data_IF_607068250537
#
_entry.id   IF_607068250537
#
_cell.length_a   1.000
_cell.length_b   1.000
_cell.length_c   1.000
_cell.angle_alpha   90.00
_cell.angle_beta   90.00
_cell.angle_gamma   90.00
#
_symmetry.space_group_name_H-M   'P 1'
#
loop_
_entity.id
_entity.type
_entity.pdbx_description
1 polymer ?
#
# COMPACT_ATOMS: atom_id res chain seq x y z
N UNK A 1 0.90 17.20 -7.71
CA UNK A 1 0.80 16.38 -6.92
C UNK A 1 0.12 15.46 -5.64
N UNK A 2 -0.14 14.86 -5.71
CA UNK A 2 -0.55 14.34 -4.11
C UNK A 2 0.68 13.90 -3.21
N UNK A 3 1.58 13.19 -3.51
CA UNK A 3 2.88 12.95 -2.70
C UNK A 3 3.98 13.16 -3.63
N UNK A 4 5.42 13.61 -2.82
CA UNK A 4 6.97 13.85 -2.87
C UNK A 4 7.37 13.41 -2.22
N UNK A 5 8.53 12.15 -2.61
CA UNK A 5 9.40 11.29 -1.89
C UNK A 5 10.93 12.38 -3.07
N UNK A 6 11.31 13.02 -1.75
CA UNK A 6 12.72 13.16 -2.60
C UNK A 6 14.03 12.78 -1.84
N UNK A 7 15.25 11.90 -2.31
CA UNK A 7 16.04 11.80 -1.93
C UNK A 7 15.70 10.96 -0.42
N UNK A 8 15.19 10.10 -0.94
CA UNK A 8 14.84 9.20 0.31
C UNK A 8 16.46 8.03 1.11
N UNK A 9 16.47 8.13 1.74
CA UNK A 9 17.78 7.36 2.55
C UNK A 9 16.91 6.58 3.98
N UNK A 10 17.49 4.86 3.83
CA UNK A 10 16.97 4.35 4.71
C UNK A 10 17.85 3.08 5.61
N UNK A 11 18.10 3.28 6.18
CA UNK A 11 18.88 2.04 6.75
C UNK A 11 18.69 1.25 8.23
N UNK A 12 19.12 0.09 8.48
CA UNK A 12 19.18 -0.57 9.77
C UNK A 12 19.98 -0.85 10.76
N UNK A 13 20.52 -0.97 11.70
CA UNK A 13 21.53 -1.79 12.44
C UNK A 13 21.51 -3.21 11.92
N UNK A 14 22.90 -3.35 11.89
CA UNK A 14 22.83 -5.21 11.27
C UNK A 14 22.70 -5.67 12.64
N UNK A 15 21.69 -7.11 12.62
CA UNK A 15 21.67 -7.25 13.87
C UNK A 15 22.84 -8.58 14.67
N UNK A 16 23.92 -8.71 13.75
CA UNK A 16 24.93 -9.77 14.48
C UNK A 16 26.14 -9.20 13.79
N UNK A 17 26.19 -8.48 15.03
CA UNK A 17 27.84 -7.20 15.15
C UNK A 17 28.29 -8.18 16.40
N UNK A 18 29.69 -8.79 16.54
CA UNK A 18 30.83 -9.10 17.26
C UNK A 18 31.46 -8.15 17.46
N UNK A 19 31.90 -6.77 17.14
CA UNK A 19 32.23 -5.66 17.48
C UNK A 19 31.78 -4.41 17.98
N UNK A 20 32.44 -4.44 19.53
CA UNK A 20 31.77 -3.75 20.89
C UNK A 20 31.87 -2.04 20.09
N UNK A 21 33.02 -1.84 19.42
CA UNK A 21 32.31 -0.66 18.61
C UNK A 21 32.36 -0.74 17.33
N UNK A 22 31.94 0.35 16.48
CA UNK A 22 31.30 0.27 15.16
C UNK A 22 29.99 -0.32 14.87
N UNK A 23 28.74 0.67 15.07
CA UNK A 23 26.91 0.07 14.75
C UNK A 23 27.12 0.41 12.86
N UNK A 24 27.91 -0.67 12.63
CA UNK A 24 27.83 -0.99 11.04
C UNK A 24 25.69 -0.70 10.71
N UNK A 25 25.32 -0.05 10.12
CA UNK A 25 23.99 -0.20 8.97
C UNK A 25 23.93 -0.61 7.83
N UNK A 26 23.28 -1.42 6.96
CA UNK A 26 22.65 -1.55 6.27
C UNK A 26 22.07 -0.96 6.01
N UNK A 27 22.34 0.13 4.52
CA UNK A 27 21.41 0.77 3.61
C UNK A 27 20.53 0.04 2.65
N UNK A 28 19.07 0.39 3.41
CA UNK A 28 17.97 -0.39 2.65
C UNK A 28 17.32 -0.26 1.37
N UNK A 29 17.28 1.28 1.69
CA UNK A 29 16.92 2.24 0.52
C UNK A 29 17.99 3.60 0.51
N UNK A 30 18.08 3.39 -0.97
CA UNK A 30 19.29 4.24 -1.74
C UNK A 30 18.79 5.26 -2.29
N UNK A 31 18.69 6.81 -2.19
CA UNK A 31 18.30 7.83 -2.49
C UNK A 31 17.42 7.76 -3.83
N UNK A 32 16.26 7.18 -3.11
CA UNK A 32 14.93 6.96 -4.10
C UNK A 32 14.20 8.06 -3.95
N UNK A 33 14.09 8.77 -4.84
CA UNK A 33 12.83 9.90 -5.58
C UNK A 33 11.86 9.41 -6.31
N UNK A 34 10.48 9.57 -5.78
CA UNK A 34 9.74 9.65 -6.79
C UNK A 34 8.41 10.65 -6.36
N UNK A 35 7.37 10.18 -7.11
CA UNK A 35 6.12 10.79 -6.94
C UNK A 35 4.93 10.18 -7.10
N UNK A 36 3.52 10.90 -6.33
CA UNK A 36 1.83 10.36 -6.99
C UNK A 36 1.14 11.59 -6.91
N UNK A 37 0.06 11.24 -8.70
CA UNK A 37 -0.44 12.12 -8.63
C UNK A 37 -1.62 11.54 -7.99
N UNK A 38 -2.71 12.29 -7.66
CA UNK A 38 -4.00 12.33 -7.58
C UNK A 38 -4.60 11.74 -8.43
N UNK A 39 -5.20 10.61 -8.28
CA UNK A 39 -6.30 9.10 -8.78
C UNK A 39 -4.61 8.19 -9.52
N UNK A 40 -4.25 8.39 -9.39
CA UNK A 40 -2.92 7.64 -10.18
C UNK A 40 -2.65 6.40 -9.03
N UNK A 41 -2.40 5.35 -9.75
CA UNK A 41 -1.91 3.76 -8.87
C UNK A 41 -0.57 3.84 -9.83
N UNK A 42 0.03 4.22 -8.73
CA UNK A 42 2.22 3.83 -9.01
C UNK A 42 2.11 1.91 -8.29
N UNK A 43 2.85 1.21 -9.41
CA UNK A 43 3.05 0.53 -8.68
C UNK A 43 4.65 0.30 -8.48
N UNK A 44 5.17 -0.09 -7.57
CA UNK A 44 6.52 -0.72 -7.26
C UNK A 44 6.66 -1.90 -6.92
N UNK A 45 7.67 -2.71 -8.11
CA UNK A 45 7.66 -3.90 -8.71
C UNK A 45 9.37 -3.97 -8.05
N UNK A 46 9.51 -5.40 -7.37
CA UNK A 46 10.82 -5.79 -7.51
C UNK A 46 11.04 -7.30 -6.29
N UNK A 47 12.20 -8.07 -6.34
CA UNK A 47 11.91 -9.18 -5.93
C UNK A 47 11.70 -9.18 -4.36
N UNK A 48 11.56 -9.93 -3.18
CA UNK A 48 11.26 -10.23 -2.11
C UNK A 48 12.63 -9.79 -1.27
N UNK A 49 13.06 -8.70 -0.45
CA UNK A 49 14.19 -7.95 0.19
C UNK A 49 14.07 -7.17 -0.31
N UNK A 50 14.06 -7.01 -1.40
CA UNK A 50 15.01 -5.53 -2.33
C UNK A 50 14.48 -3.91 -1.38
N UNK A 51 13.79 -3.98 -0.51
CA UNK A 51 13.61 -2.60 0.32
C UNK A 51 11.82 -2.13 0.24
N UNK A 52 11.36 -2.39 -0.82
CA UNK A 52 10.08 -2.19 -1.28
C UNK A 52 9.06 -1.88 -0.26
N UNK A 53 8.87 -2.53 1.11
CA UNK A 53 7.82 -2.27 2.19
C UNK A 53 8.46 -1.58 3.15
N UNK A 54 9.73 -1.35 3.04
CA UNK A 54 10.52 -0.37 3.81
C UNK A 54 10.39 0.89 3.29
N UNK A 55 10.10 1.02 1.99
CA UNK A 55 9.82 2.05 1.08
C UNK A 55 8.76 2.69 1.59
N UNK A 56 7.94 2.11 1.04
CA UNK A 56 6.17 2.15 1.43
C UNK A 56 5.95 2.35 2.96
N UNK A 57 6.73 1.86 4.06
CA UNK A 57 6.49 2.69 5.39
C UNK A 57 6.72 3.70 5.71
N UNK A 58 8.27 4.39 4.73
CA UNK A 58 8.64 5.55 5.14
C UNK A 58 7.78 6.20 4.42
N UNK A 59 7.11 6.35 3.22
CA UNK A 59 5.79 7.14 2.44
C UNK A 59 5.01 7.40 3.18
N UNK A 60 4.69 6.44 3.68
CA UNK A 60 3.31 6.88 4.42
C UNK A 60 3.69 7.16 6.23
N UNK A 61 4.70 7.34 6.26
CA UNK A 61 5.25 8.06 7.45
C UNK A 61 5.32 7.34 8.82
N UNK A 62 5.31 6.06 8.80
CA UNK A 62 5.55 4.93 9.68
C UNK A 62 6.77 4.65 10.22
N UNK A 63 7.90 4.85 9.05
CA UNK A 63 9.52 4.86 9.51
C UNK A 63 10.05 6.27 9.20
N UNK A 64 10.72 6.82 9.82
CA UNK A 64 11.67 8.30 9.42
C UNK A 64 12.58 7.60 8.71
N UNK A 65 12.67 8.27 7.94
CA UNK A 65 14.13 7.95 6.72
C UNK A 65 15.70 8.77 7.34
N UNK A 66 16.33 7.73 7.37
CA UNK A 66 17.55 8.66 7.50
C UNK A 66 18.14 10.07 7.01
N UNK A 67 17.75 10.01 6.07
CA UNK A 67 17.88 11.70 4.89
C UNK A 67 16.66 11.31 4.05
N UNK A 68 16.51 12.79 3.12
CA UNK A 68 15.48 12.82 2.01
C UNK A 68 14.33 13.42 2.91
N UNK A 69 13.45 13.79 2.18
CA UNK A 69 12.01 14.52 2.62
C UNK A 69 11.06 13.74 1.64
N UNK A 70 9.69 13.79 2.82
CA UNK A 70 8.39 13.46 1.94
C UNK A 70 7.36 14.23 2.17
N UNK A 71 6.89 15.10 1.33
CA UNK A 71 5.84 16.10 1.36
C UNK A 71 4.21 15.27 0.61
N UNK A 72 3.40 15.40 1.42
CA UNK A 72 1.97 15.36 1.47
C UNK A 72 1.35 16.36 0.94
N UNK A 73 0.41 16.12 -0.02
CA UNK A 73 -0.41 18.06 -0.61
C UNK A 73 0.89 18.80 -0.27
N UNK A 74 1.76 19.16 -1.19
CA UNK A 74 3.26 20.31 0.07
C UNK A 74 3.50 20.50 1.41
N UNK A 75 2.84 19.58 2.22
CA UNK A 75 2.97 19.49 3.81
C UNK A 75 4.15 18.61 3.90
N UNK A 76 5.37 18.95 4.65
CA UNK A 76 6.82 18.15 4.94
C UNK A 76 6.31 17.24 5.88
N UNK A 77 5.78 15.89 5.69
CA UNK A 77 5.48 15.03 6.48
C UNK A 77 6.37 14.81 7.89
N UNK A 78 7.63 14.69 8.08
CA UNK A 78 8.45 14.60 9.28
C UNK A 78 8.57 16.00 9.67
N UNK A 79 8.37 17.08 9.26
CA UNK A 79 9.06 18.21 9.84
C UNK A 79 7.45 19.01 10.17
N UNK A 80 6.21 18.07 10.06
CA UNK A 80 4.88 19.25 9.91
C UNK A 80 4.91 19.26 11.69
N UNK A 81 4.09 20.73 11.97
CA UNK A 81 3.21 21.09 13.22
C UNK A 81 2.42 20.06 13.99
N UNK A 82 1.75 20.07 14.91
CA UNK A 82 0.79 19.19 15.41
C UNK A 82 -0.79 18.96 14.61
N UNK A 83 -1.12 19.91 13.85
CA UNK A 83 -2.27 20.22 12.95
C UNK A 83 -1.82 19.78 12.00
N UNK A 84 -0.67 20.00 11.20
CA UNK A 84 -0.33 19.16 9.70
C UNK A 84 -0.02 17.69 9.66
N UNK A 85 0.06 17.28 11.16
CA UNK A 85 0.50 15.49 11.17
C UNK A 85 -1.14 15.19 11.19
N UNK A 86 -2.06 15.62 11.65
CA UNK A 86 -2.96 15.52 11.85
C UNK A 86 -3.85 15.19 10.42
N UNK A 87 -3.23 15.90 9.38
CA UNK A 87 -4.29 16.67 8.42
C UNK A 87 -3.53 15.17 7.44
N UNK A 88 -1.99 14.92 7.59
CA UNK A 88 -1.32 14.00 6.69
C UNK A 88 -2.14 12.68 7.13
N UNK A 89 -2.09 12.37 8.35
CA UNK A 89 -2.29 11.01 9.21
C UNK A 89 -4.55 10.54 8.64
N UNK A 90 -4.87 11.95 8.08
CA UNK A 90 -6.50 11.91 7.95
C UNK A 90 -6.48 11.55 6.58
N UNK A 91 -5.11 11.55 5.76
CA UNK A 91 -5.12 11.08 4.57
C UNK A 91 -4.54 9.85 3.39
N UNK A 92 -3.73 9.34 4.76
CA UNK A 92 -3.48 8.36 4.44
C UNK A 92 -3.77 6.74 4.60
N UNK A 93 -4.00 5.46 3.98
CA UNK A 93 -4.41 4.91 4.76
C UNK A 93 -3.57 3.25 4.12
N UNK A 94 -3.54 2.20 5.02
CA UNK A 94 -2.66 1.17 4.71
C UNK A 94 -3.52 -0.40 4.42
N UNK A 95 -3.05 -0.99 3.51
CA UNK A 95 -3.79 -2.33 3.61
C UNK A 95 -2.45 -3.35 3.43
N UNK A 96 -2.03 -4.07 4.68
CA UNK A 96 -0.85 -4.82 4.71
C UNK A 96 -0.92 -6.35 4.20
N UNK A 97 0.11 -6.85 3.66
CA UNK A 97 0.46 -8.47 3.46
C UNK A 97 -0.20 -9.19 3.95
N UNK A 98 -0.20 -9.12 5.35
CA UNK A 98 -0.64 -10.19 6.67
C UNK A 98 -2.16 -9.37 6.65
N UNK A 99 -3.17 -9.39 6.65
CA UNK A 99 -4.50 -9.18 6.65
C UNK A 99 -4.54 -9.58 7.97
N UNK A 100 -4.35 -11.28 8.15
CA UNK A 100 -4.90 -11.91 9.61
C UNK A 100 -4.42 -11.19 10.86
N UNK A 101 -3.31 -10.97 10.64
CA UNK A 101 -2.35 -10.40 11.91
C UNK A 101 -3.02 -8.97 11.95
N UNK A 102 -3.66 -8.22 10.96
CA UNK A 102 -3.70 -6.82 10.99
C UNK A 102 -5.25 -6.48 11.06
N UNK A 103 -5.97 -7.46 11.68
CA UNK A 103 -7.44 -7.66 12.29
C UNK A 103 -7.19 -8.43 13.65
N UNK A 104 -7.60 -7.42 14.50
CA UNK A 104 -7.59 -8.13 15.79
C UNK A 104 -8.77 -9.50 16.03
N UNK A 105 -8.37 -10.73 16.29
CA UNK A 105 -8.99 -11.93 15.65
C UNK A 105 -9.86 -11.91 17.14
N UNK A 106 -10.56 -11.08 17.69
CA UNK A 106 -11.16 -10.74 19.05
C UNK A 106 -12.43 -9.98 18.58
N UNK A 107 -12.22 -9.41 17.38
CA UNK A 107 -12.98 -8.47 16.90
C UNK A 107 -13.96 -8.87 16.00
N UNK A 108 -15.50 -8.02 15.91
CA UNK A 108 -16.14 -8.42 15.10
C UNK A 108 -15.89 -7.67 13.92
N UNK A 109 -16.02 -8.09 12.81
CA UNK A 109 -16.10 -7.44 11.76
C UNK A 109 -16.34 -5.52 12.01
N UNK A 110 -17.44 -5.77 12.38
CA UNK A 110 -18.22 -4.27 13.12
C UNK A 110 -17.10 -3.23 13.83
N UNK A 111 -16.72 -3.95 14.93
CA UNK A 111 -15.42 -3.30 15.47
C UNK A 111 -14.14 -3.27 14.90
N UNK A 112 -13.46 -4.01 13.97
CA UNK A 112 -12.70 -3.57 13.07
C UNK A 112 -12.60 -2.34 11.92
N UNK A 113 -13.95 -2.40 11.54
CA UNK A 113 -14.16 -1.38 10.58
C UNK A 113 -14.52 0.42 11.61
N UNK A 114 -15.09 -0.20 12.71
CA UNK A 114 -15.45 0.82 13.85
C UNK A 114 -14.26 1.50 14.23
N UNK A 115 -13.02 0.91 14.39
CA UNK A 115 -12.06 1.73 14.97
C UNK A 115 -11.52 2.78 13.72
N UNK A 116 -11.40 2.56 12.49
CA UNK A 116 -11.28 3.42 11.18
C UNK A 116 -12.71 4.70 11.68
N UNK A 117 -13.78 4.37 11.77
CA UNK A 117 -14.48 5.20 11.97
C UNK A 117 -14.57 6.20 12.84
N UNK A 118 -14.09 6.00 14.12
CA UNK A 118 -13.71 6.17 15.17
C UNK A 118 -12.71 7.64 14.94
N UNK A 119 -11.89 7.24 13.89
CA UNK A 119 -10.76 8.12 13.36
C UNK A 119 -11.90 9.22 12.39
N UNK A 120 -12.30 8.96 11.81
CA UNK A 120 -13.63 9.74 10.72
C UNK A 120 -13.82 10.51 11.14
N UNK A 121 -15.16 10.19 12.92
CA UNK A 121 -15.54 11.12 13.39
C UNK A 121 -14.43 12.09 14.05
N UNK A 122 -13.88 11.53 14.52
CA UNK A 122 -12.50 12.84 14.91
C UNK A 122 -12.25 13.79 13.96
N UNK A 123 -11.90 13.32 12.45
CA UNK A 123 -11.93 14.26 11.68
C UNK A 123 -12.77 15.09 11.12
N UNK A 124 -14.38 14.52 11.45
CA UNK A 124 -15.21 15.64 11.07
C UNK A 124 -15.68 16.64 12.05
N UNK A 125 -15.72 15.73 13.17
CA UNK A 125 -15.67 16.54 14.53
C UNK A 125 -17.48 16.05 15.04
N UNK A 126 -17.82 15.32 14.38
CA UNK A 126 -19.62 14.82 14.30
C UNK A 126 -19.33 13.82 14.46
N UNK A 127 -20.32 12.77 15.33
CA UNK A 127 -21.16 11.87 15.61
C UNK A 127 -21.14 11.15 14.53
N UNK A 128 -21.50 9.89 13.74
CA UNK A 128 -21.72 9.48 12.70
C UNK A 128 -22.41 8.00 13.51
N UNK A 129 -23.81 7.71 12.16
CA UNK A 129 -24.44 6.18 12.68
C UNK A 129 -23.25 5.48 12.12
N UNK A 130 -22.65 4.55 12.73
CA UNK A 130 -21.39 3.88 12.60
C UNK A 130 -22.31 2.50 12.23
N UNK A 131 -23.17 2.13 12.31
CA UNK A 131 -23.85 0.82 12.33
C UNK A 131 -24.38 0.78 10.25
N UNK A 132 -25.03 1.95 10.24
CA UNK A 132 -25.86 2.55 9.11
C UNK A 132 -24.17 2.51 7.75
N UNK A 133 -23.02 3.17 8.61
CA UNK A 133 -22.18 3.36 7.59
C UNK A 133 -21.41 2.19 6.89
N UNK A 134 -21.29 0.89 8.64
CA UNK A 134 -20.52 -0.60 8.26
C UNK A 134 -21.04 -0.86 7.26
N UNK A 135 -22.49 -0.89 7.38
CA UNK A 135 -23.45 -1.66 6.24
C UNK A 135 -23.13 -1.13 4.98
N UNK A 136 -22.80 0.26 4.80
CA UNK A 136 -22.49 0.71 3.46
C UNK A 136 -21.05 0.24 3.56
N UNK A 137 -19.92 0.34 4.09
CA UNK A 137 -18.99 0.00 3.76
C UNK A 137 -18.97 -1.41 3.28
N UNK A 138 -19.36 -2.13 3.90
CA UNK A 138 -19.54 -3.94 3.52
C UNK A 138 -20.08 -3.96 2.06
N UNK A 139 -21.35 -3.34 1.58
CA UNK A 139 -21.93 -3.61 0.56
C UNK A 139 -20.56 -2.76 -0.36
N UNK A 140 -20.05 -1.67 -0.23
CA UNK A 140 -18.94 -0.95 -1.07
C UNK A 140 -18.05 -2.15 -1.44
N UNK A 141 -17.90 -3.02 -0.10
CA UNK A 141 -16.46 -4.14 -0.87
C UNK A 141 -17.43 -5.29 -1.15
N UNK A 142 -18.59 -5.63 -1.48
CA UNK A 142 -19.11 -6.68 -2.28
C UNK A 142 -19.71 -7.86 -1.01
N UNK A 143 -19.50 -7.48 0.27
CA UNK A 143 -20.24 -8.06 1.42
C UNK A 143 -21.51 -7.36 2.09
N UNK A 144 -22.22 -8.54 2.09
CA UNK A 144 -23.59 -8.10 2.91
C UNK A 144 -23.56 -8.21 4.80
N UNK A 145 -24.64 -6.88 5.16
CA UNK A 145 -24.49 -6.64 6.38
C UNK A 145 -24.75 -7.75 7.31
N UNK A 146 -24.52 -9.26 7.24
CA UNK A 146 -24.57 -10.30 8.01
C UNK A 146 -23.25 -10.72 8.31
N UNK A 147 -22.01 -10.32 7.46
CA UNK A 147 -20.92 -10.29 7.84
C UNK A 147 -20.45 -9.13 9.30
N UNK A 148 -21.32 -8.69 9.14
CA UNK A 148 -20.93 -7.58 10.90
C UNK A 148 -20.54 -8.02 11.97
N UNK A 149 -21.07 -9.70 12.44
CA UNK A 149 -21.24 -9.98 13.73
C UNK A 149 -20.11 -11.02 13.12
N UNK A 150 -19.57 -11.21 12.59
CA UNK A 150 -18.40 -12.25 12.49
C UNK A 150 -17.37 -11.91 12.62
N UNK A 151 -16.36 -13.54 12.69
CA UNK A 151 -15.16 -12.76 13.72
C UNK A 151 -14.35 -13.48 12.35
N UNK A 152 -12.86 -12.69 12.22
CA UNK A 152 -11.92 -13.26 11.21
C UNK A 152 -11.84 -14.09 10.70
N UNK A 153 -11.71 -14.87 11.84
CA UNK A 153 -11.65 -16.52 11.44
C UNK A 153 -12.69 -17.54 10.90
N UNK A 154 -13.78 -16.79 10.81
CA UNK A 154 -15.34 -17.13 10.16
C UNK A 154 -15.36 -16.69 8.81
N UNK A 155 -13.80 -15.97 8.35
CA UNK A 155 -14.27 -15.60 6.81
C UNK A 155 -13.40 -16.33 6.37
N UNK A 156 -13.44 -16.23 4.68
CA UNK A 156 -12.88 -16.98 3.84
C UNK A 156 -11.22 -15.65 3.74
N UNK A 157 -10.32 -15.80 3.28
CA UNK A 157 -8.99 -14.89 3.04
C UNK A 157 -9.32 -13.46 2.42
N UNK A 158 -9.94 -13.93 0.85
CA UNK A 158 -10.89 -12.99 0.31
C UNK A 158 -12.15 -12.20 0.77
N UNK A 159 -12.61 -12.92 1.97
CA UNK A 159 -13.84 -11.99 2.33
C UNK A 159 -13.24 -11.19 3.67
N UNK A 160 -11.80 -11.70 4.21
CA UNK A 160 -11.22 -11.09 5.71
C UNK A 160 -10.46 -9.66 4.66
N UNK A 161 -9.97 -9.85 3.41
CA UNK A 161 -8.99 -8.90 2.73
C UNK A 161 -10.39 -7.87 1.91
N UNK A 162 -11.31 -8.02 1.79
CA UNK A 162 -12.34 -6.98 1.42
C UNK A 162 -12.81 -6.26 3.08
N UNK A 163 -12.64 -7.24 4.03
CA UNK A 163 -12.79 -6.25 5.44
C UNK A 163 -11.78 -5.26 5.57
N UNK A 164 -10.31 -5.73 5.82
CA UNK A 164 -9.71 -4.46 5.21
C UNK A 164 -9.73 -3.42 4.84
N UNK A 165 -9.97 -4.06 3.05
CA UNK A 165 -10.12 -2.56 1.93
C UNK A 165 -11.32 -1.82 2.93
N UNK A 166 -12.37 -2.80 3.43
CA UNK A 166 -13.37 -1.48 4.22
C UNK A 166 -13.15 -0.76 5.12
N UNK A 167 -11.91 -1.24 6.20
CA UNK A 167 -11.57 -0.11 6.90
C UNK A 167 -10.22 0.68 6.44
N UNK A 168 -9.92 0.36 5.70
CA UNK A 168 -8.64 0.96 4.59
C UNK A 168 -9.49 2.37 4.24
N UNK A 169 -10.76 2.06 3.54
CA UNK A 169 -11.54 3.21 2.56
C UNK A 169 -12.21 4.26 3.93
N UNK A 170 -12.62 3.87 4.85
CA UNK A 170 -13.71 4.37 6.03
C UNK A 170 -13.40 5.33 6.81
N UNK A 171 -11.73 5.58 6.55
CA UNK A 171 -11.26 6.83 6.85
C UNK A 171 -11.70 8.17 5.53
N UNK A 172 -12.49 7.74 4.74
CA UNK A 172 -12.04 9.07 3.80
C UNK A 172 -10.65 9.02 3.00
N UNK A 173 -9.41 8.53 3.00
CA UNK A 173 -8.18 8.94 2.86
C UNK A 173 -7.93 9.20 1.02
N UNK A 174 -7.00 9.83 0.42
CA UNK A 174 -6.42 11.02 -0.33
C UNK A 174 -5.52 9.27 -0.95
N UNK A 175 -4.97 9.01 -0.38
CA UNK A 175 -4.39 7.43 -0.70
C UNK A 175 -3.72 6.40 -0.02
N UNK A 176 -4.05 5.51 -0.66
CA UNK A 176 -3.82 4.13 -0.08
C UNK A 176 -2.57 3.41 0.29
N UNK A 177 -1.73 2.58 0.76
CA UNK A 177 -0.63 1.64 0.10
C UNK A 177 -0.86 0.52 0.06
N UNK A 178 -1.07 -0.25 -0.55
CA UNK A 178 -1.64 -1.41 -0.73
C UNK A 178 -0.19 -2.23 -0.89
N UNK A 179 0.79 -2.90 0.12
CA UNK A 179 1.83 -3.31 0.70
C UNK A 179 1.48 -5.52 0.72
N UNK A 180 1.75 -5.44 -1.17
CA UNK A 180 1.89 -6.66 -0.91
C UNK A 180 0.05 -7.50 -0.66
N UNK A 181 -0.77 -6.75 -0.85
CA UNK A 181 -2.43 -6.38 -0.50
C UNK A 181 -3.03 -7.65 -1.01
N UNK A 182 -2.66 -8.53 -2.08
CA UNK A 182 -3.09 -9.28 -3.31
C UNK A 182 -2.61 -10.82 -2.94
N UNK A 183 -1.16 -10.49 -2.68
CA UNK A 183 -0.48 -12.13 -2.85
C UNK A 183 -0.47 -13.12 -2.39
N UNK A 184 -0.77 -13.30 -1.48
CA UNK A 184 -1.51 -14.69 -0.50
C UNK A 184 -2.91 -14.83 -0.76
N UNK A 185 -3.83 -14.71 -1.71
CA UNK A 185 -4.95 -14.75 -2.52
C UNK A 185 -5.01 -15.92 -3.54
N UNK A 186 -5.69 -16.70 -4.05
CA UNK A 186 -5.68 -17.52 -4.93
C UNK A 186 -5.92 -16.23 -6.88
N UNK A 187 -5.55 -17.11 -7.44
CA UNK A 187 -5.79 -16.15 -8.58
C UNK A 187 -6.96 -15.24 -8.67
N UNK A 188 -8.39 -16.26 -8.85
CA UNK A 188 -9.43 -15.60 -9.04
C UNK A 188 -10.13 -14.64 -8.13
N UNK A 189 -9.62 -14.85 -7.20
CA UNK A 189 -10.01 -13.68 -5.67
C UNK A 189 -8.66 -12.67 -5.50
N UNK A 190 -7.70 -12.97 -6.10
CA UNK A 190 -6.84 -11.56 -6.52
C UNK A 190 -7.69 -10.70 -7.88
N UNK A 191 -8.08 -11.19 -8.92
CA UNK A 191 -8.59 -10.65 -10.22
C UNK A 191 -9.76 -10.28 -9.60
N UNK A 192 -10.63 -10.69 -8.47
CA UNK A 192 -11.72 -9.84 -7.61
C UNK A 192 -11.36 -8.64 -7.22
N UNK A 193 -10.58 -8.75 -6.29
CA UNK A 193 -9.74 -7.57 -5.43
C UNK A 193 -9.57 -6.69 -5.77
N UNK A 194 -8.75 -6.80 -6.99
CA UNK A 194 -8.29 -5.82 -8.17
C UNK A 194 -9.10 -4.95 -8.44
N UNK A 195 -10.44 -5.59 -9.40
CA UNK A 195 -11.62 -5.29 -9.80
C UNK A 195 -12.26 -3.98 -8.73
N UNK A 196 -12.41 -4.80 -7.34
CA UNK A 196 -12.71 -3.88 -6.25
C UNK A 196 -12.02 -2.39 -6.04
N UNK A 197 -10.73 -2.72 -6.20
CA UNK A 197 -9.57 -1.69 -5.80
C UNK A 197 -9.95 -0.47 -6.79
N UNK A 198 -10.28 -1.13 -8.15
CA UNK A 198 -10.06 -0.13 -9.16
C UNK A 198 -11.78 0.89 -9.06
N UNK A 199 -12.03 -0.03 -9.36
CA UNK A 199 -13.73 0.46 -8.48
C UNK A 199 -14.10 1.90 -7.53
N UNK A 200 -13.35 1.12 -6.72
CA UNK A 200 -13.03 2.18 -5.34
C UNK A 200 -12.17 3.58 -5.83
N UNK A 201 -11.52 3.30 -6.72
CA UNK A 201 -10.43 3.95 -7.13
C UNK A 201 -11.31 5.38 -8.31
N UNK A 202 -11.59 4.96 -8.88
CA UNK A 202 -12.91 5.31 -10.21
C UNK A 202 -14.01 6.37 -8.89
N UNK A 203 -14.86 5.71 -7.92
CA UNK A 203 -15.66 6.30 -7.52
C UNK A 203 -15.52 7.04 -5.96
N UNK A 204 -14.13 7.29 -5.34
CA UNK A 204 -13.50 7.98 -4.18
C UNK A 204 -12.43 8.72 -4.61
N UNK A 205 -12.04 8.37 -6.13
CA UNK A 205 -10.73 9.60 -6.54
C UNK A 205 -9.61 9.26 -5.88
N UNK A 206 -9.58 7.41 -5.18
CA UNK A 206 -8.65 7.35 -4.52
C UNK A 206 -7.52 7.18 -5.10
N UNK A 207 -6.02 7.71 -4.72
CA UNK A 207 -4.50 7.31 -5.33
C UNK A 207 -4.06 6.04 -4.34
N UNK A 208 -3.27 5.52 -5.34
CA UNK A 208 -2.59 3.90 -4.76
C UNK A 208 -1.06 4.08 -4.80
N UNK A 209 -0.35 3.54 -3.77
CA UNK A 209 0.91 2.90 -4.30
C UNK A 209 0.86 1.52 -3.53
N UNK A 210 0.86 0.93 -5.16
CA UNK A 210 0.76 -0.71 -5.19
C UNK A 210 2.17 -1.53 -4.73
N UNK A 211 2.39 -2.19 -4.11
CA UNK A 211 3.90 -2.82 -3.79
C UNK A 211 3.72 -4.36 -3.79
N UNK A 212 4.26 -4.80 -5.16
CA UNK A 212 4.05 -6.46 -5.17
C UNK A 212 5.50 -7.27 -5.69
N UNK A 213 5.18 -8.34 -5.94
CA UNK A 213 6.52 -8.92 -6.98
C UNK A 213 5.58 -9.56 -7.84
N UNK A 214 4.91 -9.45 -8.44
CA UNK A 214 3.62 -9.99 -9.83
C UNK A 214 3.71 -8.99 -10.08
N UNK A 215 4.41 -9.22 -11.64
CA UNK A 215 3.91 -7.98 -12.72
C UNK A 215 2.22 -7.92 -13.58
N UNK A 216 2.18 -9.13 -13.43
CA UNK A 216 0.76 -9.20 -13.91
C UNK A 216 -0.26 -8.52 -12.99
N UNK A 217 -0.23 -8.37 -12.01
CA UNK A 217 -0.99 -7.37 -11.22
C UNK A 217 -0.48 -5.98 -11.47
N UNK A 218 0.57 -5.63 -11.93
CA UNK A 218 0.62 -4.29 -11.75
C UNK A 218 0.69 -3.49 -13.39
N UNK A 219 0.83 -4.78 -14.07
CA UNK A 219 -0.17 -4.16 -15.58
C UNK A 219 -1.47 -3.94 -15.45
N UNK A 220 -1.91 -4.79 -14.64
CA UNK A 220 -3.95 -4.51 -14.92
C UNK A 220 -3.96 -3.39 -13.86
N UNK A 221 -2.95 -3.25 -12.58
CA UNK A 221 -3.75 -1.94 -12.00
C UNK A 221 -3.41 -0.68 -11.82
N UNK A 222 -1.76 -0.72 -12.45
CA UNK A 222 -1.14 0.37 -12.27
C UNK A 222 -1.22 1.06 -13.66
N UNK A 223 -0.81 2.80 -13.63
CA UNK A 223 -1.17 3.32 -14.23
C UNK A 223 0.52 3.46 -14.98
N UNK A 224 1.85 3.39 -14.20
CA UNK A 224 3.22 3.88 -13.52
C UNK A 224 3.82 2.90 -12.96
N UNK A 225 4.85 2.52 -13.25
CA UNK A 225 5.79 1.27 -12.49
C UNK A 225 7.09 1.90 -11.99
N UNK A 226 7.53 1.59 -11.03
CA UNK A 226 8.98 1.86 -10.37
C UNK A 226 9.56 0.24 -10.28
N UNK A 227 10.70 0.00 -11.38
CA UNK A 227 11.45 -1.51 -10.99
C UNK A 227 12.45 -0.88 -9.66
N UNK A 228 12.14 -2.05 -8.88
CA UNK A 228 13.03 -1.71 -7.44
C UNK A 228 13.88 -2.75 -7.27
N UNK A 229 15.57 -2.72 -7.34
CA UNK A 229 16.52 -3.31 -7.32
C UNK A 229 17.59 -3.25 -5.74
N UNK A 230 17.61 -3.94 -5.05
CA UNK A 230 18.21 -3.47 -3.98
C UNK A 230 18.66 -2.12 -3.66
N UNK A 231 17.64 -1.66 -3.51
CA UNK A 231 17.09 -0.41 -2.39
C UNK A 231 17.09 0.79 -3.86
N UNK A 232 17.18 0.33 -4.51
CA UNK A 232 17.33 1.74 -5.81
C UNK A 232 16.20 1.55 -6.64
N UNK A 233 15.43 2.70 -6.95
CA UNK A 233 14.54 2.66 -8.19
C UNK A 233 15.81 2.61 -9.51
N UNK A 234 15.33 1.60 -9.87
CA UNK A 234 16.59 1.33 -11.69
C UNK A 234 15.77 1.59 -12.75
N UNK A 235 14.23 1.30 -13.09
CA UNK A 235 13.60 1.98 -13.82
C UNK A 235 12.45 2.60 -13.55
N UNK A 236 11.93 3.96 -14.45
CA UNK A 236 10.50 3.91 -14.13
C UNK A 236 10.06 3.74 -15.59
N UNK A 237 8.68 3.16 -15.71
CA UNK A 237 7.73 3.60 -16.68
C UNK A 237 6.64 4.51 -16.28
N UNK A 238 6.43 5.44 -17.41
CA UNK A 238 6.01 6.41 -16.85
C UNK A 238 4.49 6.57 -17.46
N UNK A 239 4.23 5.22 -18.53
CA UNK A 239 3.44 4.24 -19.08
C UNK A 239 2.84 2.95 -18.77
N UNK A 240 2.31 2.28 -18.55
CA UNK A 240 2.35 1.45 -18.38
C UNK A 240 1.79 0.50 -19.61
N UNK A 241 1.42 0.81 -20.29
CA UNK A 241 1.05 0.50 -22.02
C UNK A 241 2.95 0.64 -22.29
N UNK A 242 3.76 1.03 -22.35
CA UNK A 242 5.28 1.31 -22.65
C UNK A 242 5.89 -0.06 -21.83
N UNK A 243 5.91 -0.91 -21.12
CA UNK A 243 6.37 -1.68 -20.32
C UNK A 243 7.73 -2.58 -20.81
N UNK A 244 6.87 -3.00 -22.51
CA UNK A 244 7.94 -3.98 -23.47
C UNK A 244 9.18 -3.11 -24.12
N UNK A 245 9.31 -1.20 -23.63
CA UNK A 245 10.40 -0.73 -23.76
C UNK A 245 11.41 -0.58 -22.70
N UNK A 246 11.12 -1.29 -21.76
CA UNK A 246 12.22 -1.43 -20.65
C UNK A 246 13.65 -1.26 -21.00
N UNK A 247 14.62 -0.80 -20.43
CA UNK A 247 15.91 -0.76 -20.65
C UNK A 247 16.87 -0.89 -20.03
N UNK A 248 16.28 -1.46 -18.39
CA UNK A 248 17.60 -1.91 -17.21
C UNK A 248 17.60 -3.51 -17.73
N UNK A 249 18.70 -3.97 -17.32
CA UNK A 249 18.66 -5.51 -17.37
C UNK A 249 17.72 -6.09 -16.08
N UNK A 250 17.55 -5.42 -15.10
CA UNK A 250 16.60 -6.48 -14.04
C UNK A 250 15.35 -6.07 -14.49
N UNK A 251 14.95 -5.03 -14.94
CA UNK A 251 13.71 -4.85 -15.49
C UNK A 251 13.38 -6.12 -16.54
N UNK A 252 14.04 -5.97 -17.40
CA UNK A 252 13.94 -6.80 -18.59
C UNK A 252 13.89 -8.11 -18.18
N UNK A 253 14.85 -8.68 -17.37
CA UNK A 253 15.36 -10.13 -16.47
C UNK A 253 13.42 -10.60 -16.16
N UNK A 254 13.16 -9.71 -15.30
CA UNK A 254 11.43 -9.72 -14.66
C UNK A 254 10.47 -9.98 -16.09
N UNK A 255 10.48 -9.13 -16.90
CA UNK A 255 9.52 -9.16 -18.16
C UNK A 255 9.89 -10.57 -18.41
N UNK A 256 10.94 -11.18 -19.19
CA UNK A 256 11.38 -12.32 -19.69
C UNK A 256 10.64 -13.70 -18.92
N UNK A 257 10.76 -13.18 -17.53
CA UNK A 257 10.57 -14.40 -16.91
C UNK A 257 9.04 -15.21 -16.84
N UNK A 258 8.16 -14.21 -17.32
CA UNK A 258 6.85 -14.13 -17.23
C UNK A 258 6.81 -15.10 -19.16
N UNK A 259 7.13 -14.14 -19.71
CA UNK A 259 7.01 -14.33 -21.56
C UNK A 259 7.36 -15.82 -21.59
N UNK A 260 8.93 -16.25 -20.73
CA UNK A 260 8.95 -17.79 -20.75
C UNK A 260 7.69 -18.83 -20.05
N UNK A 261 7.16 -18.21 -19.47
CA UNK A 261 6.15 -18.92 -18.90
C UNK A 261 4.83 -19.54 -20.01
N UNK A 262 4.54 -18.55 -20.43
CA UNK A 262 3.54 -18.73 -21.65
C UNK A 262 4.15 -19.15 -23.10
N UNK A 263 5.33 -20.16 -22.87
CA UNK A 263 5.74 -20.60 -24.61
C UNK A 263 5.64 -21.98 -24.19
N UNK A 264 5.61 -22.40 -23.40
CA UNK A 264 5.38 -23.95 -22.43
C UNK A 264 3.94 -24.42 -22.66
N UNK A 265 2.43 -23.78 -23.17
CA UNK A 265 1.50 -24.33 -23.30
C UNK A 265 1.24 -24.73 -24.31
#
# INVERSE_FOLDING_TARGET
MLLEAKNINVSFKKENQKTIFGKERQQVVKNVSLSLKKGECLGIIGESGSGKSTLGKTLIGLLKPDSGNIYLEGIDMYNANRENRKKIQQMISIVFQDYTSSANPRFFVKDIIGEALRVLEKKLGEKIDRDKKIKELLEVVGLNENFMNRYPHELSGGQLQRVCIARAVATNPQFILLDEAISSLDASTQTQVMDLLKDLQKKYGLSYIFITHDLPSVTYMCDRVLFFYEGNVVEEVEDIYKLSQVKSPYAKKLLNSILEINVDE
#
